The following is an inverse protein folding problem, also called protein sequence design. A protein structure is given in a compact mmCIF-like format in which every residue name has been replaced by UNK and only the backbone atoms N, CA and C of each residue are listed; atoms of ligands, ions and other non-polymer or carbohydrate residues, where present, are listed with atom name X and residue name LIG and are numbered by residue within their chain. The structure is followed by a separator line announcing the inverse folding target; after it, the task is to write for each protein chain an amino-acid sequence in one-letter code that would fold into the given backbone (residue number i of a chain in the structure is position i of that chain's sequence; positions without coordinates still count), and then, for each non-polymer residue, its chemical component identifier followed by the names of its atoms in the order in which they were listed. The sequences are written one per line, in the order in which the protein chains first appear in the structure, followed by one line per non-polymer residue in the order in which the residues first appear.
data_IF_389610019220
#
_entry.id   IF_389610019220
#
_cell.length_a   1.000
_cell.length_b   1.000
_cell.length_c   1.000
_cell.angle_alpha   90.00
_cell.angle_beta   90.00
_cell.angle_gamma   90.00
#
_symmetry.space_group_name_H-M   'P 1'
#
loop_
_entity.id
_entity.type
_entity.pdbx_description
1 polymer ?
#
# COMPACT_ATOMS: atom_id res chain seq x y z
N UNK A 1 -3.31 25.57 2.01
CA UNK A 1 -3.03 24.63 1.48
C UNK A 1 -3.45 24.32 0.11
N UNK A 2 -3.43 24.29 -1.11
CA UNK A 2 -4.40 24.36 -2.04
C UNK A 2 -4.41 23.39 -3.11
N UNK A 3 -5.34 21.97 -2.48
CA UNK A 3 -5.06 20.73 -2.78
C UNK A 3 -5.05 19.93 -4.29
N UNK A 4 -5.43 20.97 -4.63
CA UNK A 4 -5.90 20.44 -6.17
C UNK A 4 -4.70 20.91 -6.92
N UNK A 5 -4.11 22.61 -6.54
CA UNK A 5 -2.12 22.52 -6.89
C UNK A 5 -1.41 21.26 -6.61
N UNK A 6 -2.07 20.95 -5.94
CA UNK A 6 -1.17 19.59 -5.16
C UNK A 6 -1.36 18.26 -6.04
N UNK A 7 -2.46 17.92 -6.56
CA UNK A 7 -2.78 16.91 -6.93
C UNK A 7 -2.74 17.06 -8.50
N UNK A 8 -2.70 18.25 -9.00
CA UNK A 8 -3.11 18.17 -10.55
C UNK A 8 -1.40 18.49 -11.31
N UNK A 9 -0.44 18.98 -10.04
CA UNK A 9 0.77 19.47 -10.59
C UNK A 9 2.29 18.84 -9.86
N UNK A 10 1.98 18.52 -8.95
CA UNK A 10 3.22 17.96 -8.14
C UNK A 10 3.53 16.71 -8.61
N UNK A 11 4.68 16.30 -8.92
CA UNK A 11 5.31 14.63 -9.46
C UNK A 11 5.21 13.68 -8.71
N UNK A 12 5.17 14.12 -7.19
CA UNK A 12 5.06 12.67 -5.51
C UNK A 12 3.69 12.56 -6.01
N UNK A 13 2.29 12.91 -6.61
CA UNK A 13 1.48 12.55 -6.73
C UNK A 13 1.18 11.87 -8.17
N UNK A 14 2.10 12.08 -9.38
CA UNK A 14 1.54 11.51 -10.80
C UNK A 14 1.66 10.02 -10.58
N UNK A 15 1.91 9.30 -10.04
CA UNK A 15 1.65 7.87 -10.28
C UNK A 15 -0.08 7.63 -9.60
N UNK A 16 -0.04 7.97 -8.46
CA UNK A 16 -1.78 8.46 -8.26
C UNK A 16 -2.89 8.63 -9.17
N UNK A 17 -2.14 9.88 -9.76
CA UNK A 17 -3.40 10.27 -11.03
C UNK A 17 -3.18 9.29 -12.03
N UNK A 18 -2.42 8.74 -12.75
CA UNK A 18 -2.11 7.87 -13.66
C UNK A 18 -2.89 6.53 -13.30
N UNK A 19 -2.90 5.99 -12.01
CA UNK A 19 -4.10 5.24 -11.27
C UNK A 19 -5.37 4.92 -11.65
N UNK A 20 -5.46 6.10 -10.96
CA UNK A 20 -6.79 6.67 -11.44
C UNK A 20 -7.09 6.80 -12.73
N UNK A 21 -6.81 7.46 -13.39
CA UNK A 21 -7.21 7.05 -15.27
C UNK A 21 -7.03 6.21 -15.50
N UNK A 22 -6.13 5.17 -15.42
CA UNK A 22 -6.41 3.86 -15.89
C UNK A 22 -7.67 2.73 -15.18
N UNK A 23 -8.09 3.31 -14.19
CA UNK A 23 -8.89 2.60 -13.42
C UNK A 23 -10.57 2.34 -14.25
N UNK A 24 -10.26 2.98 -15.00
CA UNK A 24 -11.82 3.27 -15.93
C UNK A 24 -11.55 2.55 -17.42
N UNK A 25 -10.29 2.51 -17.64
CA UNK A 25 -9.90 0.72 -18.28
C UNK A 25 -10.43 0.08 -18.63
N UNK A 26 -10.16 -0.63 -17.15
CA UNK A 26 -10.87 -2.27 -16.81
C UNK A 26 -12.08 -2.40 -17.35
N UNK A 27 -12.54 -3.33 -17.88
CA UNK A 27 -13.83 -4.08 -18.41
C UNK A 27 -14.61 -3.74 -16.98
N UNK A 28 -15.79 -3.18 -17.75
CA UNK A 28 -16.64 -3.58 -16.65
C UNK A 28 -17.30 -5.29 -16.14
N UNK A 29 -17.50 -5.24 -14.51
CA UNK A 29 -17.19 -6.40 -13.90
C UNK A 29 -16.21 -6.92 -13.50
N UNK A 30 -15.12 -6.33 -13.88
CA UNK A 30 -13.97 -6.67 -13.52
C UNK A 30 -13.57 -6.56 -12.13
N UNK A 31 -12.95 -7.27 -11.69
CA UNK A 31 -12.26 -7.25 -9.89
C UNK A 31 -10.92 -6.66 -10.03
N UNK A 32 -10.26 -5.49 -9.55
CA UNK A 32 -9.29 -4.80 -9.37
C UNK A 32 -8.49 -5.34 -7.80
N UNK A 33 -7.08 -5.96 -8.07
CA UNK A 33 -6.14 -5.16 -7.14
C UNK A 33 -5.63 -4.25 -6.96
N UNK A 34 -5.69 -3.27 -6.00
CA UNK A 34 -4.81 -2.34 -6.23
C UNK A 34 -3.65 -2.49 -4.62
N UNK A 35 -2.65 -1.88 -4.62
CA UNK A 35 -1.38 -2.16 -3.43
C UNK A 35 -0.65 -1.04 -3.80
N UNK A 36 -1.00 -0.37 -2.74
CA UNK A 36 -0.71 1.29 -2.67
C UNK A 36 0.00 1.33 -1.54
N UNK A 37 1.54 2.44 -1.46
CA UNK A 37 1.85 2.60 -0.12
C UNK A 37 1.31 3.72 0.49
N UNK A 38 1.31 3.76 1.42
CA UNK A 38 0.52 5.22 2.11
C UNK A 38 1.16 6.26 1.85
N UNK A 39 0.24 7.67 1.78
CA UNK A 39 0.33 8.63 1.45
C UNK A 39 1.49 9.49 2.25
N UNK A 40 1.65 11.11 2.15
CA UNK A 40 2.74 11.91 2.51
C UNK A 40 2.90 11.68 4.27
N UNK A 41 4.18 11.35 4.32
CA UNK A 41 4.47 11.61 5.81
C UNK A 41 6.00 12.40 6.23
N UNK A 42 6.40 13.12 7.32
CA UNK A 42 7.26 13.71 7.56
C UNK A 42 8.58 12.53 7.65
N UNK A 43 9.91 12.80 7.45
CA UNK A 43 11.12 12.11 7.76
C UNK A 43 11.38 11.69 9.23
N UNK A 44 11.47 10.65 9.89
CA UNK A 44 11.77 9.99 11.64
C UNK A 44 12.81 11.18 11.91
N UNK A 45 12.71 11.50 12.87
CA UNK A 45 13.61 11.87 13.73
C UNK A 45 14.26 10.41 14.65
N UNK A 46 15.64 10.64 15.01
CA UNK A 46 16.49 9.64 15.31
C UNK A 46 15.82 8.80 16.47
N UNK A 47 14.79 9.11 17.24
CA UNK A 47 14.24 8.60 18.04
C UNK A 47 12.98 8.37 18.17
N UNK A 48 12.36 8.76 16.93
CA UNK A 48 11.30 8.46 16.89
C UNK A 48 10.52 6.99 16.70
N UNK A 49 9.33 6.79 17.21
CA UNK A 49 9.01 5.39 16.43
C UNK A 49 8.01 5.66 15.35
N UNK A 50 8.80 4.35 14.39
CA UNK A 50 8.74 5.20 12.52
C UNK A 50 7.51 4.40 12.42
N UNK A 51 6.88 2.98 13.73
CA UNK A 51 5.50 2.42 13.18
C UNK A 51 4.30 3.27 13.51
N UNK A 52 4.60 4.30 14.46
CA UNK A 52 3.87 5.24 15.15
C UNK A 52 3.84 6.47 14.48
N UNK A 53 4.79 6.70 12.91
CA UNK A 53 4.91 8.05 12.37
C UNK A 53 3.18 8.22 11.55
N UNK A 54 2.80 9.41 11.62
CA UNK A 54 1.28 9.57 11.24
C UNK A 54 1.66 10.45 9.65
N UNK A 55 0.45 10.53 8.76
CA UNK A 55 0.26 11.13 7.63
C UNK A 55 0.76 13.15 7.91
N UNK A 56 1.05 13.57 7.31
CA UNK A 56 1.12 15.01 7.29
C UNK A 56 -0.32 15.54 7.09
N UNK A 57 -0.84 17.44 7.52
CA UNK A 57 -2.01 17.66 6.79
C UNK A 57 -2.09 17.17 4.86
N UNK A 58 -0.98 17.66 5.00
CA UNK A 58 -0.30 17.39 3.07
C UNK A 58 -1.69 15.72 2.62
N UNK A 59 -0.24 14.45 3.14
CA UNK A 59 -0.78 13.00 3.28
C UNK A 59 -2.11 13.12 3.19
N UNK A 60 -2.73 13.92 4.39
CA UNK A 60 -3.89 13.44 4.47
C UNK A 60 -5.47 13.75 3.49
N UNK A 61 -5.06 15.32 3.02
CA UNK A 61 -5.88 15.42 2.08
C UNK A 61 -5.60 15.00 0.82
N UNK A 62 -4.23 14.54 0.26
CA UNK A 62 -4.24 13.89 -0.89
C UNK A 62 -4.70 12.34 -1.10
N UNK A 63 -4.58 12.21 0.25
CA UNK A 63 -5.67 10.36 0.29
C UNK A 63 -6.69 10.44 -0.04
N UNK A 64 -7.46 11.36 0.80
CA UNK A 64 -8.67 12.14 0.94
C UNK A 64 -9.10 12.00 -0.69
N UNK A 65 -8.54 12.57 -0.98
CA UNK A 65 -9.03 13.68 -3.11
C UNK A 65 -8.75 12.30 -3.89
N UNK A 66 -7.48 11.30 -3.62
CA UNK A 66 -7.43 9.94 -4.47
C UNK A 66 -8.64 8.99 -4.01
N UNK A 67 -9.29 9.25 -2.80
CA UNK A 67 -10.59 8.43 -2.70
C UNK A 67 -11.39 9.03 -3.28
N UNK A 68 -11.92 10.77 -3.09
CA UNK A 68 -13.31 11.15 -3.91
C UNK A 68 -12.44 11.26 -5.60
N UNK A 69 -11.64 10.42 -5.99
CA UNK A 69 -10.78 10.39 -7.68
C UNK A 69 -11.68 8.99 -8.62
N UNK A 70 -12.00 7.55 -6.84
CA UNK A 70 -11.70 7.01 -7.44
C UNK A 70 -13.21 6.94 -8.78
N UNK A 71 -13.38 5.52 -9.25
CA UNK A 71 -14.31 5.21 -9.89
C UNK A 71 -15.96 4.99 -8.91
N UNK A 72 -16.74 5.59 -8.76
CA UNK A 72 -17.88 5.54 -8.27
C UNK A 72 -18.87 4.77 -8.31
N UNK A 73 -18.53 3.98 -9.42
CA UNK A 73 -19.80 3.06 -10.29
C UNK A 73 -18.94 1.24 -9.46
N UNK A 74 -18.07 1.39 -9.04
CA UNK A 74 -16.90 0.31 -8.44
C UNK A 74 -17.06 0.66 -6.81
N UNK A 75 -17.59 -1.17 -6.28
CA UNK A 75 -17.67 -1.16 -4.50
C UNK A 75 -15.67 -0.71 -4.36
N UNK A 76 -15.56 -0.32 -3.32
CA UNK A 76 -14.24 -0.70 -2.84
C UNK A 76 -14.44 -1.19 -1.39
N UNK A 77 -13.10 -2.14 -1.47
CA UNK A 77 -12.69 -2.93 -0.05
C UNK A 77 -11.22 -2.40 0.42
N UNK A 78 -10.95 -1.99 1.74
CA UNK A 78 -10.02 -1.74 1.67
C UNK A 78 -9.50 -2.25 3.35
N UNK A 79 -8.52 -2.92 2.82
CA UNK A 79 -7.18 -3.16 3.67
C UNK A 79 -5.76 -2.66 4.35
N UNK A 80 -5.23 -2.79 4.89
CA UNK A 80 -4.07 -1.75 5.34
C UNK A 80 -3.00 -2.57 6.26
N UNK A 81 -1.50 -2.32 6.55
CA UNK A 81 -1.04 -2.40 7.34
C UNK A 81 -1.04 -2.09 8.91
N UNK A 82 -1.01 -2.46 9.93
CA UNK A 82 -1.07 -2.13 10.80
C UNK A 82 -0.44 -0.07 11.42
N UNK A 83 0.61 -0.33 10.67
CA UNK A 83 1.24 1.30 10.56
C UNK A 83 0.30 2.68 10.72
N UNK A 84 0.41 3.21 11.60
CA UNK A 84 -0.39 4.33 11.82
C UNK A 84 -0.82 4.97 10.28
N UNK A 85 0.38 5.40 9.93
CA UNK A 85 0.13 6.26 8.43
C UNK A 85 -0.50 5.29 7.10
N UNK A 86 -0.69 4.52 7.24
CA UNK A 86 -1.22 2.90 6.54
C UNK A 86 -2.92 2.88 6.51
N UNK A 87 -3.34 2.78 7.79
CA UNK A 87 -4.31 3.17 8.83
C UNK A 87 -5.18 4.22 8.63
N UNK A 88 -4.36 5.46 8.42
CA UNK A 88 -4.69 6.75 8.22
C UNK A 88 -5.25 7.31 6.23
N UNK A 89 -3.92 6.36 5.39
CA UNK A 89 -4.37 6.77 4.55
C UNK A 89 -5.66 5.90 4.23
N UNK A 90 -5.82 4.45 4.80
CA UNK A 90 -6.97 3.80 4.21
C UNK A 90 -8.19 4.48 4.93
N UNK A 91 -8.20 5.11 5.81
CA UNK A 91 -9.46 5.90 6.24
C UNK A 91 -9.85 7.09 5.10
N UNK A 92 -8.82 7.59 5.34
CA UNK A 92 -8.91 8.93 4.55
C UNK A 92 -9.58 8.72 2.49
N UNK A 93 -8.82 7.56 2.22
CA UNK A 93 -9.37 6.94 0.86
C UNK A 93 -10.96 6.92 1.42
N UNK A 94 -11.37 6.04 2.08
CA UNK A 94 -12.69 5.91 2.34
C UNK A 94 -13.13 7.01 2.36
N UNK A 95 -13.27 7.77 3.07
CA UNK A 95 -14.04 8.83 3.30
C UNK A 95 -13.97 9.52 2.20
N UNK A 96 -13.18 10.16 1.69
CA UNK A 96 -13.11 10.26 0.50
C UNK A 96 -14.16 9.81 -0.50
N UNK A 97 -13.77 8.46 -0.35
CA UNK A 97 -14.90 7.68 -1.39
C UNK A 97 -16.12 7.87 -1.27
N UNK A 98 -16.90 7.81 0.04
CA UNK A 98 -17.63 7.94 0.83
C UNK A 98 -18.34 9.37 0.36
N UNK A 99 -17.69 10.09 0.42
CA UNK A 99 -18.12 11.87 0.15
C UNK A 99 -18.76 12.32 -0.99
N UNK A 100 -18.18 11.00 -2.42
CA UNK A 100 -18.84 11.58 -3.59
C UNK A 100 -19.51 10.27 -4.08
N UNK A 101 -20.57 9.59 -2.38
CA UNK A 101 -21.64 8.76 -2.60
C UNK A 101 -21.14 7.27 -3.12
N UNK A 102 -19.47 6.82 -3.34
CA UNK A 102 -19.31 5.57 -3.35
C UNK A 102 -19.24 4.63 -2.31
N UNK A 103 -19.73 3.59 -2.47
CA UNK A 103 -20.04 2.02 -1.57
C UNK A 103 -18.33 1.89 -1.40
N UNK A 104 -18.06 1.51 -0.04
CA UNK A 104 -16.87 1.41 0.75
C UNK A 104 -16.57 0.81 1.89
N UNK A 105 -15.92 -0.08 2.49
CA UNK A 105 -16.36 -1.50 3.73
C UNK A 105 -14.16 -0.87 3.79
N UNK A 106 -14.11 -0.71 4.42
CA UNK A 106 -12.75 -0.38 5.77
C UNK A 106 -12.77 -2.11 6.71
N UNK A 107 -11.81 -2.98 5.82
CA UNK A 107 -11.75 -4.46 6.32
C UNK A 107 -10.66 -4.48 7.28
N UNK A 108 -9.89 -3.68 7.31
CA UNK A 108 -9.16 -3.62 8.89
C UNK A 108 -7.39 -3.97 8.39
N UNK A 109 -6.75 -4.49 9.27
CA UNK A 109 -5.67 -4.89 9.33
C UNK A 109 -5.06 -5.93 8.76
N UNK A 110 -4.41 -6.06 7.48
CA UNK A 110 -3.59 -7.84 7.25
C UNK A 110 -2.15 -7.47 7.20
N UNK A 111 -2.18 -8.71 8.07
CA UNK A 111 -0.47 -8.97 8.66
C UNK A 111 0.67 -8.63 7.37
N UNK A 112 0.55 -9.57 6.20
CA UNK A 112 1.53 -9.64 4.97
C UNK A 112 1.52 -7.83 4.25
N UNK A 113 1.14 -7.37 4.96
CA UNK A 113 1.12 -5.67 4.44
C UNK A 113 2.26 -4.64 5.04
N UNK A 114 2.89 -5.42 6.33
CA UNK A 114 4.22 -4.93 7.18
C UNK A 114 4.64 -6.08 7.49
N UNK A 115 4.80 -7.04 8.17
CA UNK A 115 5.17 -8.47 8.04
C UNK A 115 5.90 -9.16 7.07
N UNK A 116 7.26 -9.15 7.23
CA UNK A 116 7.75 -9.98 6.09
C UNK A 116 8.26 -11.44 7.04
N UNK A 117 8.34 -11.64 8.03
CA UNK A 117 8.75 -12.67 9.10
C UNK A 117 10.08 -12.93 8.98
N UNK A 118 10.26 -11.83 9.40
CA UNK A 118 11.73 -11.34 10.74
C UNK A 118 11.63 -11.81 12.03
N UNK A 119 12.86 -12.63 12.31
CA UNK A 119 12.60 -12.97 13.56
C UNK A 119 13.29 -12.52 14.15
N UNK A 120 14.35 -11.74 13.50
CA UNK A 120 15.71 -10.98 15.03
C UNK A 120 15.11 -9.61 14.79
N UNK A 121 15.97 -8.83 15.33
CA UNK A 121 15.66 -7.18 15.53
C UNK A 121 16.77 -6.95 14.27
N UNK A 122 17.66 -8.18 13.44
CA UNK A 122 18.63 -7.62 12.99
C UNK A 122 18.52 -7.00 11.25
N UNK A 123 16.64 -7.15 10.88
CA UNK A 123 16.38 -6.29 10.07
C UNK A 123 16.46 -4.82 10.12
N UNK A 124 16.35 -4.39 11.07
CA UNK A 124 15.48 -2.67 11.24
C UNK A 124 17.57 -1.90 11.41
N UNK A 125 18.83 -3.05 12.05
CA UNK A 125 19.75 -2.53 12.13
C UNK A 125 20.46 -2.69 10.63
N UNK A 126 20.31 -3.92 10.00
CA UNK A 126 20.40 -3.46 8.24
C UNK A 126 19.76 -2.85 7.35
N UNK A 127 18.84 -2.36 7.75
CA UNK A 127 18.53 -1.11 6.77
C UNK A 127 18.72 0.12 7.07
N UNK A 128 18.94 0.26 8.52
CA UNK A 128 19.83 1.62 8.77
C UNK A 128 20.96 1.68 7.86
N UNK A 129 21.54 0.75 8.04
CA UNK A 129 23.06 0.24 7.43
C UNK A 129 23.40 0.43 5.85
N UNK A 130 22.46 -0.10 5.18
CA UNK A 130 22.72 -0.28 3.61
C UNK A 130 21.15 0.24 3.20
N UNK A 131 21.47 0.77 1.46
CA UNK A 131 20.51 1.25 1.06
C UNK A 131 19.44 0.24 0.89
N UNK A 132 17.79 0.80 1.33
CA UNK A 132 16.68 0.01 1.03
C UNK A 132 16.57 -0.70 -0.29
N UNK A 133 17.16 -0.22 -1.07
CA UNK A 133 16.93 -1.37 -2.33
C UNK A 133 17.82 -1.94 -2.55
N UNK A 134 19.07 -2.10 -1.75
CA UNK A 134 20.40 -3.23 -2.11
C UNK A 134 19.49 -4.25 -0.93
N UNK A 135 19.44 -3.64 0.02
CA UNK A 135 18.96 -5.24 1.02
C UNK A 135 17.60 -5.77 0.36
N UNK A 136 16.32 -5.45 -0.51
CA UNK A 136 15.56 -6.22 -1.00
C UNK A 136 16.20 -6.87 -1.82
N UNK A 137 17.12 -6.56 -2.96
CA UNK A 137 17.94 -7.37 -3.81
C UNK A 137 18.56 -8.92 -3.09
N UNK A 138 19.10 -8.30 -2.16
CA UNK A 138 19.46 -9.01 -1.03
C UNK A 138 18.73 -10.35 -0.83
N UNK A 139 17.83 -9.83 -0.38
CA UNK A 139 16.73 -10.74 0.10
C UNK A 139 16.01 -11.36 -0.93
N UNK A 140 15.95 -10.73 -2.28
CA UNK A 140 15.29 -11.94 -3.19
C UNK A 140 16.61 -12.68 -3.91
N UNK A 141 17.64 -12.42 -4.03
CA UNK A 141 18.75 -13.24 -4.09
C UNK A 141 18.91 -14.14 -2.96
N UNK A 142 18.05 -14.31 -2.08
CA UNK A 142 18.09 -15.28 -0.97
C UNK A 142 19.36 -15.43 -0.10
N UNK A 143 19.54 -14.19 -0.08
CA UNK A 143 20.95 -13.84 0.64
C UNK A 143 20.69 -14.09 2.61
N UNK A 144 19.93 -14.05 2.80
CA UNK A 144 19.16 -13.99 4.61
C UNK A 144 18.70 -15.80 4.33
N UNK A 145 19.20 -16.03 5.80
CA UNK A 145 18.70 -18.00 6.05
C UNK A 145 17.60 -17.52 6.74
N UNK A 146 16.93 -18.77 6.21
CA UNK A 146 15.43 -18.96 6.43
C UNK A 146 14.87 -19.02 7.56
N UNK A 147 15.82 -19.18 8.78
CA UNK A 147 15.53 -19.24 9.66
C UNK A 147 15.57 -17.34 10.73
N UNK A 148 15.93 -16.57 9.88
CA UNK A 148 16.32 -15.04 10.24
C UNK A 148 15.23 -14.50 9.52
N UNK A 149 15.03 -14.92 8.38
CA UNK A 149 13.95 -14.37 7.56
C UNK A 149 13.19 -14.80 6.40
N UNK A 150 12.10 -14.93 6.51
CA UNK A 150 11.30 -15.61 5.29
C UNK A 150 11.69 -15.50 3.84
N UNK A 151 11.95 -16.97 3.16
CA UNK A 151 12.43 -16.66 1.83
C UNK A 151 11.57 -15.48 1.07
N UNK A 152 12.00 -14.94 0.30
CA UNK A 152 11.24 -13.65 -0.49
C UNK A 152 10.39 -13.93 -1.47
N UNK A 153 10.56 -15.57 -2.01
CA UNK A 153 9.70 -16.03 -2.95
C UNK A 153 8.22 -16.25 -2.02
N UNK A 154 8.47 -17.07 -1.04
CA UNK A 154 7.56 -17.53 0.16
C UNK A 154 6.72 -16.35 0.45
N UNK A 155 7.55 -15.01 1.07
CA UNK A 155 6.25 -14.31 1.43
C UNK A 155 5.85 -14.08 0.40
N UNK A 156 6.50 -13.58 -1.12
CA UNK A 156 5.61 -13.54 -1.98
C UNK A 156 4.48 -14.22 -2.58
N UNK A 157 4.25 -15.43 -2.35
CA UNK A 157 3.18 -16.53 -2.74
C UNK A 157 2.27 -16.10 -2.10
N UNK A 158 2.45 -16.66 -0.26
CA UNK A 158 1.76 -16.22 0.51
C UNK A 158 1.18 -15.11 0.65
N UNK A 159 1.49 -13.90 0.13
CA UNK A 159 0.96 -13.08 0.32
C UNK A 159 -0.21 -12.63 -1.09
N UNK A 160 0.39 -13.22 -2.24
CA UNK A 160 -0.42 -13.44 -3.63
C UNK A 160 -1.45 -13.94 -3.09
N UNK A 161 -1.20 -15.16 -2.53
CA UNK A 161 -2.50 -16.05 -2.26
C UNK A 161 -3.45 -15.89 -1.11
N UNK A 162 -2.95 -14.55 -0.13
CA UNK A 162 -4.01 -14.13 0.74
C UNK A 162 -4.94 -13.48 0.08
N UNK A 163 -4.35 -12.24 -0.65
CA UNK A 163 -4.97 -11.09 -1.48
C UNK A 163 -5.90 -12.02 -2.17
N UNK A 164 -5.91 -12.51 -3.20
CA UNK A 164 -6.18 -13.42 -4.05
C UNK A 164 -7.18 -14.23 -3.60
N UNK A 165 -7.29 -14.73 -2.55
CA UNK A 165 -8.09 -15.68 -1.57
C UNK A 165 -9.55 -14.47 -1.66
N UNK A 166 -8.58 -13.23 -0.76
CA UNK A 166 -9.97 -12.25 -0.50
C UNK A 166 -10.78 -11.34 -1.83
N UNK A 167 -10.34 -11.79 -2.96
CA UNK A 167 -10.79 -10.78 -3.99
C UNK A 167 -11.87 -11.63 -4.58
N UNK A 168 -11.68 -13.46 -4.37
CA UNK A 168 -12.61 -13.97 -4.73
C UNK A 168 -14.15 -14.03 -4.51
N UNK A 169 -14.18 -13.61 -3.11
CA UNK A 169 -15.45 -13.22 -2.18
C UNK A 169 -15.95 -11.90 -3.15
N UNK A 170 -15.16 -10.61 -4.02
CA UNK A 170 -15.89 -9.62 -3.62
C UNK A 170 -17.14 -9.54 -4.79
N UNK A 171 -18.02 -8.77 -4.74
CA UNK A 171 -18.75 -8.66 -5.56
C UNK A 171 -17.81 -8.48 -7.52
N UNK A 172 -18.77 -8.80 -7.98
CA UNK A 172 -18.06 -7.84 -9.56
C UNK A 172 -18.09 -6.54 -9.50
N UNK A 173 -17.17 -6.11 -10.36
CA UNK A 173 -16.85 -4.63 -10.54
C UNK A 173 -16.74 -3.71 -9.13
N UNK A 174 -15.77 -4.58 -8.63
CA UNK A 174 -14.76 -4.16 -7.25
C UNK A 174 -13.40 -3.94 -7.56
N UNK A 175 -13.08 -2.79 -6.41
CA UNK A 175 -11.70 -2.75 -6.31
C UNK A 175 -11.12 -3.04 -4.87
N UNK A 176 -10.48 -4.02 -4.82
CA UNK A 176 -10.02 -4.43 -3.76
C UNK A 176 -8.21 -3.65 -3.59
N UNK A 177 -8.26 -3.02 -2.44
CA UNK A 177 -7.06 -1.56 -1.92
C UNK A 177 -6.39 -2.33 -1.18
N UNK A 178 -5.11 -2.35 -0.95
CA UNK A 178 -4.25 -3.17 0.44
C UNK A 178 -3.44 -1.82 0.43
N UNK A 179 -3.25 -0.96 1.55
CA UNK A 179 -2.56 0.02 1.65
C UNK A 179 -1.34 -0.29 2.55
N UNK A 180 0.18 -0.13 2.44
CA UNK A 180 1.42 -0.87 2.64
C UNK A 180 2.42 0.11 2.35
N UNK A 181 3.92 0.08 2.49
CA UNK A 181 5.17 0.50 2.42
C UNK A 181 5.54 0.54 1.52
N UNK A 182 6.71 1.13 1.12
CA UNK A 182 7.92 0.83 0.05
C UNK A 182 8.43 -0.67 -0.31
N UNK A 183 8.74 -1.18 0.59
CA UNK A 183 9.27 -2.42 0.69
C UNK A 183 8.10 -3.62 0.57
N UNK A 184 6.91 -3.33 0.74
CA UNK A 184 6.00 -4.56 0.43
C UNK A 184 5.14 -4.35 -1.20
N UNK A 185 5.47 -2.73 -1.65
CA UNK A 185 4.87 -2.65 -3.07
C UNK A 185 5.88 -3.15 -4.08
N UNK A 186 7.29 -3.04 -3.46
CA UNK A 186 8.76 -3.16 -4.33
C UNK A 186 8.62 -4.37 -4.40
N UNK A 187 8.22 -5.24 -3.24
CA UNK A 187 8.59 -6.96 -2.62
C UNK A 187 7.43 -7.85 -4.17
N UNK A 188 6.39 -7.40 -3.83
CA UNK A 188 4.97 -7.68 -4.53
C UNK A 188 4.99 -7.41 -6.38
N UNK A 189 5.90 -6.13 -6.41
CA UNK A 189 6.14 -5.55 -7.82
C UNK A 189 7.22 -6.85 -8.52
N UNK A 190 7.91 -6.93 -8.36
CA UNK A 190 9.15 -7.88 -8.32
C UNK A 190 8.50 -9.46 -8.14
N UNK A 191 8.46 -10.10 -6.66
CA UNK A 191 7.96 -11.44 -6.98
C UNK A 191 6.26 -12.23 -7.19
N UNK A 192 5.19 -11.03 -7.56
CA UNK A 192 4.27 -11.31 -7.57
C UNK A 192 3.88 -10.66 -8.96
N UNK A 193 3.75 -9.24 -9.44
CA UNK A 193 3.37 -9.33 -10.98
C UNK A 193 4.64 -9.33 -11.93
N UNK A 194 5.99 -9.89 -11.73
CA UNK A 194 6.99 -9.95 -12.65
C UNK A 194 7.32 -8.70 -13.18
N UNK A 195 7.68 -7.47 -12.67
CA UNK A 195 7.52 -5.79 -12.93
C UNK A 195 8.92 -5.23 -12.54
#
# INVERSE_FOLDING_TARGET
MNVEKIWNQEDWVAHARNLIENLTKFPEGSKITLILRHSHRNEPAPLENVNKLRLTPQGHAIAKKFGESLPKDRSIRISHSIIWRCEETAVNIHNGFKNIGGHSELNGILTPLFDIGTKSRSFTDKIKNNHFRDELFRWAAGFYHPDDWTPFTTYCQETAHLIWNNIKNLPKNSIDIYVTHDWHTMSLRFGWFGL
#
